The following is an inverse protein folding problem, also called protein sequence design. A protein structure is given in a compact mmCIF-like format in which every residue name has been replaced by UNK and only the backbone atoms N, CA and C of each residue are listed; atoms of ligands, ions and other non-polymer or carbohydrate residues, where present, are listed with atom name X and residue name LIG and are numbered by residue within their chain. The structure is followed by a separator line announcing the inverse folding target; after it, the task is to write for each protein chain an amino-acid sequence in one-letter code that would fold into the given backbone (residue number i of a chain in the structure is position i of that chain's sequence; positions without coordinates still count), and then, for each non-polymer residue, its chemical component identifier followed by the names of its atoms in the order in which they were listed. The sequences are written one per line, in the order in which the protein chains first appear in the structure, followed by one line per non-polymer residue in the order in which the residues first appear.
data_IF_454192428205
#
_entry.id   IF_454192428205
#
_cell.length_a   1.000
_cell.length_b   1.000
_cell.length_c   1.000
_cell.angle_alpha   90.00
_cell.angle_beta   90.00
_cell.angle_gamma   90.00
#
_symmetry.space_group_name_H-M   'P 1'
#
loop_
_entity.id
_entity.type
_entity.pdbx_description
1 polymer ?
#
# COMPACT_ATOMS: atom_id res chain seq x y z
N UNK A 1 -29.69 -35.00 37.57
CA UNK A 1 -30.13 -33.80 36.70
C UNK A 1 -29.20 -32.24 36.02
N UNK A 2 -28.35 -31.82 37.76
CA UNK A 2 -27.10 -30.96 37.44
C UNK A 2 -26.15 -31.47 36.41
N UNK A 3 -25.73 -32.67 36.36
CA UNK A 3 -24.27 -32.94 35.36
C UNK A 3 -24.80 -33.06 34.20
N UNK A 4 -25.73 -33.14 33.82
CA UNK A 4 -26.49 -32.92 32.39
C UNK A 4 -26.60 -31.76 31.72
N UNK A 5 -26.82 -30.61 32.45
CA UNK A 5 -27.00 -29.21 31.95
C UNK A 5 -25.52 -28.59 32.33
N UNK A 6 -24.50 -29.19 33.02
CA UNK A 6 -23.01 -28.79 33.22
C UNK A 6 -22.24 -29.00 31.83
N UNK A 7 -22.46 -30.12 31.45
CA UNK A 7 -22.01 -31.28 29.94
C UNK A 7 -22.48 -30.00 29.13
N UNK A 8 -23.92 -29.78 28.89
CA UNK A 8 -24.63 -28.98 28.01
C UNK A 8 -24.03 -27.94 28.01
N UNK A 9 -24.18 -27.24 29.12
CA UNK A 9 -23.27 -25.46 29.25
C UNK A 9 -22.21 -25.14 28.57
N UNK A 10 -21.25 -26.99 28.74
CA UNK A 10 -19.82 -26.24 28.48
C UNK A 10 -19.56 -26.57 27.35
N UNK A 11 -20.52 -27.67 26.32
CA UNK A 11 -20.59 -28.01 24.83
C UNK A 11 -21.44 -26.67 24.14
N UNK A 12 -22.00 -25.78 24.35
CA UNK A 12 -22.28 -24.78 24.04
C UNK A 12 -21.38 -23.52 24.02
N UNK A 13 -20.69 -23.26 25.11
CA UNK A 13 -19.57 -22.64 25.43
C UNK A 13 -18.70 -23.11 24.17
N UNK A 14 -17.52 -24.41 24.19
CA UNK A 14 -16.97 -25.09 23.13
C UNK A 14 -17.79 -24.93 21.37
N UNK A 15 -19.01 -24.71 21.36
CA UNK A 15 -19.05 -24.25 20.03
C UNK A 15 -19.48 -22.96 19.43
N UNK A 16 -19.61 -22.24 20.87
CA UNK A 16 -19.37 -20.79 20.86
C UNK A 16 -17.82 -19.92 20.35
N UNK A 17 -16.98 -20.63 20.98
CA UNK A 17 -15.97 -20.51 20.63
C UNK A 17 -15.32 -21.17 19.03
N UNK A 18 -16.03 -21.80 18.53
CA UNK A 18 -15.81 -22.58 17.44
C UNK A 18 -16.19 -21.86 16.46
N UNK A 19 -17.07 -20.79 16.57
CA UNK A 19 -18.11 -19.92 15.53
C UNK A 19 -17.19 -18.50 14.94
N UNK A 20 -16.07 -18.35 16.63
CA UNK A 20 -15.95 -16.67 16.66
C UNK A 20 -14.43 -16.53 15.79
N UNK A 21 -13.89 -17.90 15.41
CA UNK A 21 -12.47 -17.87 15.12
C UNK A 21 -12.38 -17.70 13.64
N UNK A 22 -13.45 -17.47 13.11
CA UNK A 22 -13.41 -16.98 11.20
C UNK A 22 -13.14 -15.67 10.93
N UNK A 23 -13.07 -15.02 11.78
CA UNK A 23 -13.04 -13.45 11.58
C UNK A 23 -11.90 -12.87 11.83
N UNK A 24 -11.05 -13.65 12.44
CA UNK A 24 -9.26 -13.20 12.52
C UNK A 24 -8.60 -13.57 11.91
N UNK A 25 -8.89 -14.71 10.66
CA UNK A 25 -7.74 -14.99 9.31
C UNK A 25 -8.22 -14.39 8.47
N UNK A 26 -8.95 -13.16 8.08
CA UNK A 26 -9.73 -12.91 6.51
C UNK A 26 -9.26 -11.75 6.02
N UNK A 27 -8.74 -12.08 4.96
CA UNK A 27 -8.08 -11.49 3.74
C UNK A 27 -8.51 -10.83 2.82
N UNK A 28 -8.53 -9.97 2.03
CA UNK A 28 -9.04 -9.49 0.54
C UNK A 28 -8.57 -10.98 0.01
N UNK A 29 -9.56 -11.50 -0.92
CA UNK A 29 -9.05 -12.03 -2.27
C UNK A 29 -8.40 -11.34 -3.04
N UNK A 30 -7.50 -11.91 -4.03
CA UNK A 30 -6.79 -10.89 -5.43
C UNK A 30 -8.51 -10.83 -6.26
N UNK A 31 -7.61 -9.58 -6.72
CA UNK A 31 -8.17 -8.86 -7.44
C UNK A 31 -7.55 -8.18 -8.38
N UNK A 32 -8.04 -8.79 -9.72
CA UNK A 32 -6.98 -8.52 -11.35
C UNK A 32 -7.36 -7.45 -11.41
N UNK A 33 -8.30 -6.27 -11.23
CA UNK A 33 -8.65 -4.58 -11.37
C UNK A 33 -7.49 -4.09 -10.66
N UNK A 34 -7.10 -4.36 -9.48
CA UNK A 34 -5.74 -3.73 -8.45
C UNK A 34 -4.79 -4.15 -9.04
N UNK A 35 -4.49 -5.40 -9.19
CA UNK A 35 -3.22 -5.87 -9.88
C UNK A 35 -2.59 -5.55 -11.35
N UNK A 36 -3.75 -5.26 -12.37
CA UNK A 36 -3.73 -4.74 -13.56
C UNK A 36 -3.45 -3.08 -13.48
N UNK A 37 -3.68 -2.39 -12.53
CA UNK A 37 -3.92 -0.77 -12.10
C UNK A 37 -2.56 -0.70 -11.83
N UNK A 38 -1.83 -1.57 -10.71
CA UNK A 38 -1.00 -1.69 -9.82
C UNK A 38 0.17 -1.89 -10.85
N UNK A 39 0.03 -2.73 -11.76
CA UNK A 39 1.32 -3.04 -13.12
C UNK A 39 1.22 -1.63 -14.23
N UNK A 40 0.69 -0.85 -14.26
CA UNK A 40 0.22 0.42 -14.98
C UNK A 40 1.03 1.51 -14.08
N UNK A 41 0.78 1.70 -12.93
CA UNK A 41 0.75 2.62 -11.92
C UNK A 41 2.61 2.39 -12.35
N UNK A 42 3.29 1.14 -11.86
CA UNK A 42 4.58 1.13 -11.28
C UNK A 42 5.82 1.63 -13.13
N UNK A 43 4.65 0.81 -14.09
CA UNK A 43 5.40 0.88 -15.29
C UNK A 43 5.44 2.84 -15.36
N UNK A 44 4.30 3.53 -15.18
CA UNK A 44 4.70 4.75 -15.66
C UNK A 44 5.01 5.84 -14.92
N UNK A 45 5.53 5.33 -13.33
CA UNK A 45 6.42 5.76 -12.69
C UNK A 45 7.71 5.18 -12.90
N UNK A 46 7.83 4.21 -13.39
CA UNK A 46 9.23 4.22 -13.34
C UNK A 46 9.38 4.83 -14.63
N UNK A 47 8.91 5.04 -15.63
CA UNK A 47 9.25 5.90 -16.92
C UNK A 47 9.48 7.05 -16.75
N UNK A 48 8.57 8.01 -15.53
CA UNK A 48 8.84 9.36 -15.05
C UNK A 48 9.87 9.52 -14.14
N UNK A 49 9.72 8.78 -13.38
CA UNK A 49 11.00 9.16 -12.62
C UNK A 49 12.83 9.23 -13.27
N UNK A 50 12.46 7.78 -14.13
CA UNK A 50 13.83 7.98 -15.26
C UNK A 50 14.01 9.50 -15.89
N UNK A 51 12.78 10.63 -15.85
CA UNK A 51 12.70 11.58 -16.89
C UNK A 51 13.67 12.76 -15.46
N UNK A 52 13.34 12.49 -14.46
CA UNK A 52 13.82 13.28 -13.27
C UNK A 52 15.06 14.44 -13.63
N UNK A 53 15.89 13.68 -14.70
CA UNK A 53 16.96 14.61 -14.95
C UNK A 53 16.87 15.51 -15.94
N UNK A 54 15.35 15.84 -16.08
CA UNK A 54 14.88 16.68 -17.16
C UNK A 54 14.16 17.60 -16.13
N UNK A 55 13.69 19.15 -16.78
CA UNK A 55 12.60 20.35 -15.63
C UNK A 55 11.27 19.73 -15.90
N UNK A 56 10.68 19.49 -14.44
CA UNK A 56 9.27 19.22 -14.27
C UNK A 56 8.31 19.31 -14.90
N UNK A 57 8.53 20.63 -15.16
CA UNK A 57 7.60 21.23 -16.31
C UNK A 57 6.92 20.85 -17.80
N UNK A 58 8.43 19.79 -18.08
CA UNK A 58 8.28 19.28 -19.47
C UNK A 58 7.81 17.87 -19.37
N UNK A 59 7.48 17.52 -18.33
CA UNK A 59 6.54 16.53 -17.93
C UNK A 59 5.11 16.89 -16.80
N UNK A 60 4.75 17.44 -16.28
CA UNK A 60 4.47 18.01 -15.73
C UNK A 60 2.44 17.17 -16.23
N UNK A 61 1.93 17.13 -17.08
CA UNK A 61 0.75 16.60 -17.78
C UNK A 61 1.07 15.10 -17.45
N UNK A 62 1.93 14.27 -17.52
CA UNK A 62 2.16 12.82 -17.73
C UNK A 62 1.88 12.64 -15.88
N UNK A 63 2.85 13.47 -14.85
CA UNK A 63 2.84 13.61 -14.02
C UNK A 63 1.16 13.66 -13.15
N UNK A 64 0.69 14.79 -13.71
CA UNK A 64 -1.07 15.25 -12.95
C UNK A 64 -1.80 13.54 -13.58
N UNK A 65 -1.80 13.04 -14.38
CA UNK A 65 -2.40 11.85 -15.08
C UNK A 65 -1.68 10.63 -14.77
N UNK A 66 -0.65 10.68 -13.87
CA UNK A 66 -0.01 9.07 -12.64
C UNK A 66 -0.92 9.72 -11.31
N UNK A 67 -1.17 10.95 -10.89
CA UNK A 67 -1.65 10.91 -9.83
C UNK A 67 -3.06 11.03 -10.03
N UNK A 68 -3.78 11.51 -10.78
CA UNK A 68 -5.54 11.04 -11.33
C UNK A 68 -5.64 9.42 -11.06
N UNK A 69 -5.01 8.44 -11.57
CA UNK A 69 -4.81 7.54 -11.86
C UNK A 69 -4.88 6.41 -10.65
N UNK A 70 -3.63 7.65 -9.68
CA UNK A 70 -3.31 6.69 -8.64
C UNK A 70 -4.59 6.80 -7.56
N UNK A 71 -5.05 7.96 -7.54
CA UNK A 71 -6.70 8.65 -6.91
C UNK A 71 -7.62 8.11 -7.12
N UNK A 72 -7.77 7.24 -8.11
CA UNK A 72 -8.88 6.85 -8.71
C UNK A 72 -8.81 5.13 -7.59
N UNK A 73 -7.06 4.70 -7.79
CA UNK A 73 -6.86 3.46 -7.27
C UNK A 73 -7.15 2.85 -5.95
N UNK A 74 -7.25 4.32 -5.31
CA UNK A 74 -6.94 4.46 -3.94
C UNK A 74 -8.58 4.63 -3.64
N UNK A 75 -9.12 5.39 -4.45
CA UNK A 75 -10.64 5.47 -4.04
C UNK A 75 -11.77 3.78 -4.67
N UNK A 76 -11.03 3.46 -5.35
CA UNK A 76 -11.54 1.94 -5.39
C UNK A 76 -11.76 1.02 -4.36
N UNK A 77 -9.77 0.71 -4.00
CA UNK A 77 -9.30 -0.16 -2.88
C UNK A 77 -10.34 0.81 -1.37
N UNK A 78 -10.44 2.01 -1.12
CA UNK A 78 -11.06 2.38 0.47
C UNK A 78 -12.13 1.39 0.48
N UNK A 79 -12.97 1.15 -0.14
CA UNK A 79 -14.17 0.32 0.62
C UNK A 79 -14.52 -1.13 0.47
N UNK A 80 -13.05 -1.85 0.20
CA UNK A 80 -12.96 -3.45 0.20
C UNK A 80 -13.03 -3.88 0.97
N UNK A 81 -13.34 -4.83 1.47
CA UNK A 81 -12.99 -5.31 2.80
C UNK A 81 -11.99 -6.42 3.02
N UNK A 82 -11.22 -6.12 4.18
CA UNK A 82 -10.12 -6.66 4.44
C UNK A 82 -8.69 -5.98 3.62
N UNK A 83 -8.98 -5.21 2.69
CA UNK A 83 -7.54 -4.74 2.23
C UNK A 83 -6.90 -3.14 2.93
N UNK A 84 -6.98 -3.17 4.15
CA UNK A 84 -6.78 -1.97 4.34
C UNK A 84 -5.10 -1.71 4.60
N UNK A 85 -4.17 -2.16 4.33
CA UNK A 85 -2.90 -2.65 3.54
C UNK A 85 -2.94 -1.87 2.53
N UNK A 86 -3.19 -2.45 1.33
CA UNK A 86 -3.41 -1.97 0.13
C UNK A 86 -3.88 -0.49 -0.04
N UNK A 87 -5.20 -0.19 0.78
CA UNK A 87 -5.43 1.09 0.82
C UNK A 87 -4.40 1.79 1.68
N UNK A 88 -4.00 1.87 2.62
CA UNK A 88 -3.00 3.02 3.54
C UNK A 88 -1.57 3.18 2.78
N UNK A 89 -0.95 1.77 2.26
CA UNK A 89 0.01 2.15 1.46
C UNK A 89 -0.37 2.90 -0.25
N UNK A 90 -1.52 2.50 -0.70
CA UNK A 90 -1.52 3.31 -1.99
C UNK A 90 -1.75 5.47 -1.25
N UNK A 91 -2.24 5.23 -0.55
CA UNK A 91 -2.27 6.39 0.58
C UNK A 91 -0.70 7.05 0.70
N UNK A 92 -0.50 6.58 1.24
CA UNK A 92 1.14 6.77 1.43
C UNK A 92 2.00 6.96 -0.21
N UNK A 93 1.44 6.96 -1.06
CA UNK A 93 2.27 6.45 -2.23
C UNK A 93 1.77 8.05 -3.14
N UNK A 94 0.57 8.15 -2.27
CA UNK A 94 -0.11 9.87 -2.72
C UNK A 94 0.40 11.06 -1.70
N UNK A 95 0.62 10.59 -0.91
CA UNK A 95 0.93 11.81 0.48
C UNK A 95 2.44 12.80 -0.14
N UNK A 96 2.37 14.13 -0.32
CA UNK A 96 3.23 14.58 -0.65
C UNK A 96 4.22 14.82 0.46
N UNK A 97 3.96 14.45 1.46
CA UNK A 97 4.72 15.12 2.59
C UNK A 97 5.48 13.47 3.32
N UNK A 98 5.30 12.79 2.98
CA UNK A 98 6.20 11.57 2.94
C UNK A 98 7.08 11.41 2.44
N UNK A 99 8.09 10.71 2.20
CA UNK A 99 9.29 10.32 1.58
C UNK A 99 9.41 9.31 0.80
N UNK A 100 8.30 9.29 -0.38
CA UNK A 100 8.08 7.73 -1.17
C UNK A 100 7.99 8.85 -2.32
N UNK A 101 6.92 8.62 -2.95
CA UNK A 101 6.16 8.33 -4.71
C UNK A 101 5.88 10.31 -4.72
N UNK A 102 4.72 10.57 -3.85
CA UNK A 102 4.82 12.23 -4.24
C UNK A 102 5.43 12.88 -3.25
N UNK A 103 6.40 12.59 -2.67
CA UNK A 103 7.43 13.31 -2.02
C UNK A 103 8.89 13.46 -3.05
N UNK A 104 9.10 12.24 -3.58
CA UNK A 104 9.78 12.23 -5.09
C UNK A 104 9.42 13.43 -5.73
N UNK A 105 8.12 13.39 -6.55
CA UNK A 105 7.53 14.68 -7.33
C UNK A 105 7.63 16.15 -6.89
N UNK A 106 7.24 15.65 -5.46
CA UNK A 106 7.53 17.53 -5.04
C UNK A 106 8.78 18.24 -5.04
N UNK A 107 9.66 16.95 -4.52
CA UNK A 107 11.57 17.12 -4.31
C UNK A 107 11.75 17.86 -5.64
N UNK A 108 10.71 17.02 -6.76
CA UNK A 108 11.13 17.44 -7.98
C UNK A 108 10.85 18.74 -8.44
N UNK A 109 9.69 18.42 -8.43
CA UNK A 109 8.88 19.89 -8.62
C UNK A 109 9.78 20.89 -8.47
N UNK A 110 10.15 20.77 -6.74
CA UNK A 110 10.34 22.19 -5.71
C UNK A 110 12.17 22.70 -7.07
N UNK A 111 12.75 21.25 -7.08
CA UNK A 111 14.32 21.43 -7.20
C UNK A 111 14.05 21.86 -8.84
N UNK A 112 13.33 21.38 -9.57
CA UNK A 112 13.26 21.84 -10.92
C UNK A 112 13.84 20.47 -12.25
N UNK A 113 15.15 19.56 -11.42
CA UNK A 113 15.78 18.55 -11.97
C UNK A 113 16.06 17.73 -10.75
N UNK A 114 16.41 16.53 -10.66
CA UNK A 114 17.01 15.29 -9.64
C UNK A 114 18.58 15.22 -9.92
N UNK A 115 19.23 14.93 -9.24
CA UNK A 115 20.71 14.71 -9.10
C UNK A 115 20.62 13.06 -9.53
N UNK A 116 21.34 12.26 -10.19
CA UNK A 116 21.51 11.16 -10.95
C UNK A 116 21.39 10.28 -9.68
N UNK A 117 22.39 10.59 -8.38
CA UNK A 117 22.09 9.50 -6.84
C UNK A 117 21.04 9.18 -6.65
N UNK A 118 20.40 10.74 -5.95
CA UNK A 118 19.14 10.65 -5.64
C UNK A 118 18.01 9.94 -6.20
N UNK A 119 17.97 10.41 -7.80
CA UNK A 119 17.19 9.49 -8.83
C UNK A 119 17.12 7.68 -8.68
N UNK A 120 18.37 7.48 -8.57
CA UNK A 120 18.79 6.49 -8.48
C UNK A 120 18.23 5.15 -7.16
N UNK A 121 18.47 6.06 -6.46
CA UNK A 121 18.31 5.31 -4.81
C UNK A 121 16.93 5.57 -4.73
N UNK A 122 15.63 7.09 -4.64
CA UNK A 122 14.44 6.88 -4.66
C UNK A 122 13.73 5.98 -5.67
N UNK A 123 14.24 5.83 -7.52
CA UNK A 123 13.64 4.77 -8.13
C UNK A 123 13.61 3.41 -7.45
N UNK A 124 14.68 3.25 -7.06
CA UNK A 124 15.01 1.76 -6.18
C UNK A 124 13.72 1.52 -5.29
N UNK A 125 14.15 2.46 -4.06
CA UNK A 125 12.57 2.70 -3.14
C UNK A 125 11.34 2.72 -3.62
N UNK A 126 11.09 3.31 -4.41
CA UNK A 126 9.62 3.49 -5.13
C UNK A 126 9.34 2.51 -5.91
N UNK A 127 10.17 1.66 -6.87
CA UNK A 127 9.25 0.35 -7.73
C UNK A 127 9.77 -0.66 -6.64
N UNK A 128 10.68 -0.53 -5.40
CA UNK A 128 10.27 -2.47 -4.53
C UNK A 128 9.03 -1.80 -3.97
N UNK A 129 8.74 -0.32 -3.35
CA UNK A 129 7.21 -0.50 -2.66
C UNK A 129 6.28 -0.67 -3.89
N UNK A 130 5.89 -0.38 -5.19
CA UNK A 130 4.75 -1.18 -6.39
C UNK A 130 5.04 -2.62 -6.40
N UNK A 131 6.64 -3.43 -6.38
CA UNK A 131 6.78 -4.47 -5.82
C UNK A 131 6.11 -5.60 -4.86
N UNK A 132 6.57 -4.94 -4.08
CA UNK A 132 5.71 -5.24 -2.72
C UNK A 132 3.75 -5.71 -2.50
N UNK A 133 3.23 -3.71 -3.06
CA UNK A 133 2.32 -3.99 -3.38
C UNK A 133 1.55 -5.46 -4.50
N UNK A 134 2.77 -5.47 -5.33
CA UNK A 134 2.24 -6.41 -6.12
C UNK A 134 2.14 -7.81 -5.75
N UNK A 135 3.02 -7.81 -5.02
CA UNK A 135 3.74 -9.58 -4.10
C UNK A 135 2.02 -9.46 -3.48
N UNK A 136 2.07 -8.83 -2.53
CA UNK A 136 0.68 -8.77 -1.81
C UNK A 136 -0.48 -8.99 -1.95
N UNK A 137 -0.69 -8.31 -3.02
CA UNK A 137 -1.75 -8.34 -4.34
C UNK A 137 -2.47 -9.77 -4.77
N UNK A 138 -0.86 -10.67 -5.23
CA UNK A 138 -1.15 -12.16 -5.40
C UNK A 138 -1.13 -12.83 -4.51
N UNK A 139 -0.48 -13.10 -3.49
CA UNK A 139 0.05 -13.91 -2.41
C UNK A 139 -1.13 -13.80 -1.15
N UNK A 140 -1.46 -12.42 -0.95
CA UNK A 140 -2.25 -11.91 -0.15
C UNK A 140 -1.58 -12.38 1.64
N UNK A 141 0.07 -12.90 1.71
CA UNK A 141 0.59 -13.35 2.78
C UNK A 141 0.91 -12.85 3.72
N UNK A 142 1.52 -13.04 4.92
CA UNK A 142 1.65 -13.01 6.29
C UNK A 142 3.64 -11.61 5.76
N UNK A 143 3.77 -12.04 4.82
CA UNK A 143 5.43 -11.42 4.95
C UNK A 143 5.80 -10.37 4.05
N UNK A 144 4.44 -10.24 2.95
CA UNK A 144 4.75 -9.14 1.92
C UNK A 144 3.41 -8.23 2.97
N UNK A 145 2.60 -8.38 3.65
CA UNK A 145 1.91 -7.65 4.64
C UNK A 145 2.42 -6.61 5.80
N UNK A 146 3.79 -7.82 6.39
CA UNK A 146 4.68 -7.42 7.14
C UNK A 146 5.63 -5.64 6.63
N UNK A 147 6.10 -6.55 5.27
CA UNK A 147 7.08 -5.54 4.37
C UNK A 147 6.62 -4.02 4.02
N UNK A 148 5.12 -4.61 3.91
CA UNK A 148 4.18 -3.08 3.88
C UNK A 148 3.76 -2.25 4.88
N UNK A 149 3.84 -3.02 5.78
CA UNK A 149 3.50 -2.33 7.37
C UNK A 149 4.98 -1.25 7.79
N UNK A 150 6.19 -1.85 7.39
CA UNK A 150 7.36 -1.37 7.58
C UNK A 150 7.34 -0.29 7.10
N UNK A 151 7.44 -0.40 5.63
CA UNK A 151 7.55 0.78 4.86
C UNK A 151 6.50 1.97 5.14
N UNK A 152 4.95 1.54 5.51
CA UNK A 152 4.08 2.45 6.34
C UNK A 152 4.36 3.34 7.37
N UNK A 153 5.15 2.25 8.25
CA UNK A 153 5.20 3.03 9.62
C UNK A 153 6.83 3.85 9.25
N UNK A 154 7.86 3.55 8.26
CA UNK A 154 9.20 3.95 8.43
C UNK A 154 8.71 5.31 7.58
N UNK A 155 7.38 5.80 6.93
CA UNK A 155 7.32 6.79 6.28
C UNK A 155 6.19 7.69 6.93
N UNK A 156 5.64 7.18 8.46
CA UNK A 156 4.96 7.83 9.42
C UNK A 156 5.44 8.17 10.72
N UNK A 157 5.75 9.99 10.60
CA UNK A 157 5.85 10.27 11.93
C UNK A 157 5.31 9.61 13.52
N UNK A 158 6.29 8.98 13.74
CA UNK A 158 6.45 8.44 15.39
C UNK A 158 5.97 9.86 16.02
N UNK A 159 4.52 10.39 16.14
CA UNK A 159 4.66 11.57 17.48
C UNK A 159 4.91 10.05 19.06
N UNK A 160 5.94 10.58 18.94
CA UNK A 160 6.76 10.59 20.39
C UNK A 160 8.52 10.15 20.84
N UNK A 161 9.41 10.34 19.72
CA UNK A 161 10.79 10.17 19.80
C UNK A 161 11.33 11.35 19.61
N UNK A 162 11.39 12.59 20.16
CA UNK A 162 12.17 13.93 19.99
C UNK A 162 12.94 13.97 21.37
#
# INVERSE_FOLDING_TARGET
MKHLKLKQLLFFIAISFAISSCNSTRTALFDQYSYEKTIKLKVETDQLISKATTPYSANQEEIEKLFLNLEKLVEYEKNKPNNEITFEMLKMLNDKDKNLLAGFFKHWETKGVASKSFLQESKKQILEAFDLLLQYEIKKDKQSKEALLDLINLNTPTYGQR
#
